data_IF_230222809392
#
_entry.id   IF_230222809392
#
_cell.length_a   1.000
_cell.length_b   1.000
_cell.length_c   1.000
_cell.angle_alpha   90.00
_cell.angle_beta   90.00
_cell.angle_gamma   90.00
#
_symmetry.space_group_name_H-M   'P 1'
#
loop_
_entity.id
_entity.type
_entity.pdbx_description
1 polymer ?
#
# COMPACT_ATOMS: atom_id res chain seq x y z
N UNK A 1 38.66 141.71 17.74
CA UNK A 1 38.79 140.83 16.82
C UNK A 1 38.07 139.44 17.54
N UNK A 2 38.16 138.16 16.84
CA UNK A 2 37.15 137.21 17.37
C UNK A 2 35.64 136.80 17.27
N UNK A 3 35.43 136.35 16.07
CA UNK A 3 33.99 136.30 16.13
C UNK A 3 34.00 134.12 16.14
N UNK A 4 33.79 133.89 17.22
CA UNK A 4 33.84 132.46 17.91
C UNK A 4 32.42 132.10 18.11
N UNK A 5 32.50 130.97 16.24
CA UNK A 5 31.70 129.94 16.36
C UNK A 5 30.36 129.73 16.71
N UNK A 6 29.13 130.67 15.96
CA UNK A 6 27.87 130.28 16.49
C UNK A 6 27.51 128.89 15.19
N UNK A 7 28.18 127.57 15.46
CA UNK A 7 27.61 126.79 14.47
C UNK A 7 28.29 125.39 15.31
N UNK A 8 27.28 124.98 16.34
CA UNK A 8 27.73 123.63 16.86
C UNK A 8 26.26 122.85 17.86
N UNK A 9 24.70 123.48 17.20
CA UNK A 9 23.82 123.03 18.11
C UNK A 9 22.39 122.64 17.13
N UNK A 10 22.60 122.30 15.40
CA UNK A 10 21.43 122.35 14.88
C UNK A 10 21.85 120.07 15.03
N UNK A 11 22.71 119.75 14.91
CA UNK A 11 23.38 118.28 14.27
C UNK A 11 22.59 117.23 15.60
N UNK A 12 22.23 117.91 17.07
CA UNK A 12 21.87 117.07 17.97
C UNK A 12 20.68 115.86 17.27
N UNK A 13 19.90 116.72 16.75
CA UNK A 13 18.49 116.13 16.30
C UNK A 13 18.58 114.84 14.90
N UNK A 14 19.93 114.84 14.86
CA UNK A 14 20.61 113.70 13.67
C UNK A 14 21.36 112.37 14.04
N UNK A 15 21.45 112.90 15.71
CA UNK A 15 22.68 111.70 16.55
C UNK A 15 21.93 110.70 16.81
N UNK A 16 21.18 109.44 16.01
CA UNK A 16 20.23 108.24 16.41
C UNK A 16 21.19 107.46 17.07
N UNK A 17 20.94 106.83 17.82
CA UNK A 17 21.79 106.06 18.66
C UNK A 17 21.17 104.18 17.96
N UNK A 18 22.57 103.57 17.72
CA UNK A 18 21.88 102.40 17.44
C UNK A 18 20.97 101.12 18.35
N UNK A 19 20.09 100.35 17.76
CA UNK A 19 19.08 99.61 18.62
C UNK A 19 19.56 98.16 18.60
N UNK A 20 20.34 98.07 19.80
CA UNK A 20 21.05 96.58 20.41
C UNK A 20 19.96 95.77 20.91
N UNK A 21 19.74 94.64 21.03
CA UNK A 21 18.41 93.49 21.71
C UNK A 21 18.44 93.53 22.88
N UNK A 22 19.09 94.29 23.51
CA UNK A 22 19.37 94.83 24.86
C UNK A 22 19.63 95.78 25.16
N UNK A 23 18.83 97.08 25.41
CA UNK A 23 18.88 98.17 25.80
C UNK A 23 17.89 99.31 26.58
N UNK A 24 17.85 100.25 26.34
CA UNK A 24 16.85 101.00 27.27
C UNK A 24 16.03 101.16 25.99
N UNK A 25 14.77 101.49 27.29
CA UNK A 25 13.39 101.84 26.24
C UNK A 25 13.37 102.67 25.79
N UNK A 26 13.61 102.92 24.09
CA UNK A 26 13.37 104.28 23.39
C UNK A 26 12.50 105.14 23.72
N UNK A 27 10.99 104.56 23.97
CA UNK A 27 10.03 106.03 24.14
C UNK A 27 10.39 106.70 25.82
N UNK A 28 11.23 106.01 26.26
CA UNK A 28 11.63 106.58 27.54
C UNK A 28 13.10 107.37 27.54
N UNK A 29 13.78 107.01 26.73
CA UNK A 29 15.02 107.90 25.83
C UNK A 29 14.06 109.21 25.26
N UNK A 30 13.35 109.13 24.23
CA UNK A 30 12.84 110.01 23.62
C UNK A 30 12.28 111.26 24.57
N UNK A 31 11.35 110.68 25.50
CA UNK A 31 10.77 111.65 26.61
C UNK A 31 12.39 112.52 27.04
N UNK A 32 12.91 111.46 27.54
CA UNK A 32 14.36 112.09 28.40
C UNK A 32 15.03 113.37 27.75
N UNK A 33 15.18 112.84 26.96
CA UNK A 33 15.77 114.05 25.76
C UNK A 33 14.98 115.11 25.26
N UNK A 34 13.69 115.06 25.14
CA UNK A 34 12.77 116.20 25.00
C UNK A 34 12.84 117.16 26.66
N UNK A 35 13.10 116.91 27.65
CA UNK A 35 12.82 117.15 28.87
C UNK A 35 14.30 117.91 28.95
N UNK A 36 15.55 117.56 28.55
CA UNK A 36 16.64 117.87 28.50
C UNK A 36 16.76 118.97 27.75
N UNK A 37 16.23 118.90 26.57
CA UNK A 37 16.28 119.86 25.35
C UNK A 37 15.77 121.23 25.63
N UNK A 38 14.34 120.85 26.27
CA UNK A 38 13.37 122.26 26.81
C UNK A 38 14.16 123.18 28.20
N UNK A 39 14.90 122.04 29.21
CA UNK A 39 15.46 122.43 30.57
C UNK A 39 16.95 123.42 29.86
N UNK A 40 17.22 122.87 28.54
CA UNK A 40 18.36 123.67 28.12
C UNK A 40 18.27 124.36 27.10
N UNK A 41 17.05 124.81 27.04
CA UNK A 41 16.26 126.29 26.50
C UNK A 41 15.71 127.35 27.34
N UNK A 42 15.59 126.81 28.26
CA UNK A 42 15.18 127.96 29.80
C UNK A 42 16.56 128.80 30.01
N UNK A 43 17.34 127.45 30.65
CA UNK A 43 18.54 127.98 30.90
C UNK A 43 19.23 128.87 29.69
N UNK A 44 19.08 128.65 28.72
CA UNK A 44 20.02 129.29 27.90
C UNK A 44 19.27 130.74 27.93
N UNK A 45 17.83 131.15 28.07
CA UNK A 45 16.75 132.31 27.90
C UNK A 45 17.29 132.76 29.25
N UNK A 46 17.51 132.10 30.12
CA UNK A 46 17.70 132.80 31.99
C UNK A 46 19.45 133.30 31.88
N UNK A 47 19.89 132.90 31.03
CA UNK A 47 21.47 133.33 30.60
C UNK A 47 21.85 134.48 29.83
N UNK A 48 20.52 134.73 29.26
CA UNK A 48 20.83 136.15 28.08
C UNK A 48 19.88 136.90 28.76
N UNK A 49 18.59 136.67 30.12
CA UNK A 49 18.12 138.14 30.90
C UNK A 49 19.10 138.49 31.51
N UNK A 50 20.04 137.03 32.53
CA UNK A 50 21.36 137.54 32.83
C UNK A 50 22.35 138.66 32.31
N UNK A 51 22.73 138.34 31.11
CA UNK A 51 23.46 139.22 30.39
C UNK A 51 22.54 140.81 30.10
N UNK A 52 21.46 140.54 30.10
CA UNK A 52 20.97 141.94 29.94
C UNK A 52 21.13 142.78 30.86
N UNK A 53 20.94 142.03 31.84
CA UNK A 53 20.82 142.87 32.87
C UNK A 53 22.75 143.64 33.44
N UNK A 54 23.48 142.74 33.21
CA UNK A 54 25.07 143.00 33.01
C UNK A 54 25.26 143.66 32.22
N UNK A 55 24.60 144.21 31.59
CA UNK A 55 24.84 145.75 30.24
C UNK A 55 24.01 146.30 30.91
N UNK A 56 22.89 146.24 31.55
CA UNK A 56 22.34 147.28 32.26
C UNK A 56 22.67 148.25 33.03
N UNK A 57 23.44 147.06 34.23
CA UNK A 57 24.20 147.66 35.13
C UNK A 57 25.68 148.42 34.79
N UNK A 58 26.25 148.05 33.76
CA UNK A 58 27.67 148.47 33.31
C UNK A 58 27.17 149.91 32.78
N UNK A 59 26.17 150.05 31.83
CA UNK A 59 25.31 151.37 31.54
C UNK A 59 25.71 152.23 32.96
N UNK A 60 24.95 151.68 34.06
CA UNK A 60 24.68 152.77 35.17
C UNK A 60 25.77 153.32 35.33
N UNK A 61 26.78 152.12 35.32
CA UNK A 61 28.03 152.28 36.31
C UNK A 61 28.94 153.31 35.26
N UNK A 62 28.81 153.50 34.30
CA UNK A 62 29.22 154.39 32.92
C UNK A 62 28.71 155.74 33.29
N UNK A 63 27.20 156.01 33.26
CA UNK A 63 26.59 157.18 33.78
C UNK A 63 26.88 157.87 35.30
N UNK A 64 26.94 156.69 35.94
CA UNK A 64 27.04 157.25 37.63
C UNK A 64 28.73 157.56 37.49
N UNK A 65 29.86 157.47 36.71
CA UNK A 65 31.02 157.75 36.54
C UNK A 65 31.09 159.17 35.74
N UNK A 66 30.42 159.30 34.55
CA UNK A 66 29.97 160.66 34.16
C UNK A 66 29.68 161.42 34.76
N UNK A 67 28.73 161.31 35.80
CA UNK A 67 28.06 162.49 36.69
C UNK A 67 29.15 162.49 37.90
N UNK A 68 30.21 161.74 38.20
CA UNK A 68 30.67 162.47 39.26
C UNK A 68 32.32 163.13 38.59
N UNK A 69 32.32 162.89 37.18
CA UNK A 69 33.75 163.62 36.37
C UNK A 69 32.75 165.35 36.58
N UNK A 70 31.21 165.21 36.27
CA UNK A 70 30.65 166.56 35.93
C UNK A 70 30.86 166.97 37.24
N UNK A 71 30.62 166.89 38.07
CA UNK A 71 30.07 167.20 39.42
C UNK A 71 31.83 167.96 39.78
N UNK A 72 32.96 166.85 39.25
CA UNK A 72 33.92 167.29 40.09
C UNK A 72 34.99 168.75 38.68
N UNK A 73 34.14 169.04 37.27
CA UNK A 73 34.28 169.82 37.09
C UNK A 73 33.48 171.07 37.22
N UNK A 74 32.23 171.32 38.15
CA UNK A 74 32.23 172.38 38.39
C UNK A 74 32.74 172.78 39.68
N UNK A 75 33.28 173.78 39.59
CA UNK A 75 34.01 174.53 40.32
C UNK A 75 33.14 175.47 41.74
N UNK A 76 33.37 175.17 43.21
CA UNK A 76 32.13 175.95 43.97
C UNK A 76 32.04 177.06 43.67
N UNK A 77 31.36 178.19 43.18
CA UNK A 77 31.67 179.65 43.00
C UNK A 77 30.60 180.12 44.52
N UNK A 78 32.00 180.21 45.26
CA UNK A 78 31.52 181.17 46.65
C UNK A 78 31.80 182.34 46.82
N UNK A 79 30.87 183.26 46.43
CA UNK A 79 30.53 184.68 46.56
C UNK A 79 31.40 185.27 47.97
N UNK A 80 32.09 186.40 47.94
CA UNK A 80 32.56 186.49 49.19
C UNK A 80 32.16 187.56 50.13
N UNK A 81 30.76 186.99 50.93
CA UNK A 81 30.23 187.95 51.55
C UNK A 81 31.09 187.95 52.97
N UNK A 82 30.81 188.95 53.16
CA UNK A 82 31.43 190.03 54.58
C UNK A 82 32.17 189.33 55.52
N UNK A 83 33.49 188.27 55.10
CA UNK A 83 34.69 187.67 56.03
C UNK A 83 34.82 188.31 57.70
N UNK A 84 33.69 189.01 58.14
CA UNK A 84 34.08 189.79 59.61
C UNK A 84 33.14 189.31 61.11
N UNK A 85 31.97 188.49 60.39
CA UNK A 85 31.10 188.29 60.90
C UNK A 85 30.95 186.85 60.91
N UNK A 86 31.59 186.47 60.00
CA UNK A 86 31.46 184.63 59.46
C UNK A 86 32.39 183.81 60.14
N UNK A 87 33.19 184.27 61.68
CA UNK A 87 33.78 183.33 62.73
C UNK A 87 32.88 182.32 63.42
N UNK A 88 31.57 183.00 63.99
CA UNK A 88 30.34 182.48 64.66
C UNK A 88 29.51 182.10 63.70
N UNK A 89 28.95 182.76 62.13
CA UNK A 89 28.16 182.20 61.80
C UNK A 89 28.50 180.79 60.24
N UNK A 90 29.81 180.81 60.46
CA UNK A 90 30.87 179.73 59.81
C UNK A 90 30.69 178.03 61.04
N UNK A 91 30.80 178.62 62.03
CA UNK A 91 31.01 177.42 63.40
C UNK A 91 29.66 177.69 63.81
N UNK A 92 28.64 178.11 63.75
CA UNK A 92 27.22 177.57 63.51
C UNK A 92 26.77 176.72 62.41
N UNK A 93 27.06 177.43 60.95
CA UNK A 93 26.91 176.45 59.96
C UNK A 93 27.71 174.80 60.14
N UNK A 94 28.81 174.85 60.69
CA UNK A 94 29.56 173.36 60.78
C UNK A 94 29.45 172.57 61.95
N UNK A 95 28.40 173.44 62.88
CA UNK A 95 27.84 172.52 64.02
C UNK A 95 26.37 172.46 63.41
N UNK A 96 25.51 173.34 62.23
CA UNK A 96 24.19 172.54 61.51
C UNK A 96 24.65 171.56 60.87
N UNK A 97 25.57 171.26 60.05
CA UNK A 97 26.26 170.37 59.19
C UNK A 97 26.34 169.39 59.79
N UNK A 98 27.69 169.57 61.06
CA UNK A 98 28.01 167.80 61.51
C UNK A 98 26.17 167.36 62.22
N UNK A 99 25.46 168.10 62.95
CA UNK A 99 24.37 168.09 63.29
C UNK A 99 23.47 166.91 62.12
N UNK A 100 23.65 167.45 61.11
CA UNK A 100 23.06 167.63 59.70
C UNK A 100 23.67 166.06 59.42
N UNK A 101 24.61 165.77 59.27
CA UNK A 101 25.29 165.18 58.61
C UNK A 101 25.25 163.49 59.84
N UNK A 102 25.03 164.35 61.28
CA UNK A 102 24.84 162.74 62.28
C UNK A 102 23.70 162.42 62.10
N UNK A 103 22.22 162.98 61.83
CA UNK A 103 20.82 162.85 61.28
C UNK A 103 21.05 161.87 60.75
N UNK A 104 21.63 162.20 59.56
CA UNK A 104 21.65 161.60 58.01
C UNK A 104 22.28 160.20 58.47
N UNK A 105 23.40 160.26 58.84
CA UNK A 105 24.08 158.95 59.27
C UNK A 105 23.23 157.69 60.49
N UNK A 106 22.32 158.48 61.15
CA UNK A 106 21.49 157.80 62.30
C UNK A 106 20.42 156.99 61.45
N UNK A 107 19.77 158.15 60.49
CA UNK A 107 18.65 157.43 59.83
C UNK A 107 18.96 156.42 58.50
N UNK A 108 20.41 156.83 58.19
CA UNK A 108 20.82 155.86 57.07
C UNK A 108 20.76 154.53 57.70
N UNK A 109 21.35 154.30 59.25
CA UNK A 109 21.82 153.18 59.82
C UNK A 109 20.89 152.80 60.49
N UNK A 110 19.46 153.61 60.42
CA UNK A 110 18.33 152.75 61.15
C UNK A 110 17.83 152.37 59.52
N UNK A 111 17.68 152.68 58.88
CA UNK A 111 17.18 152.24 57.66
C UNK A 111 18.03 150.70 56.83
N UNK A 112 19.29 151.07 57.11
CA UNK A 112 20.35 149.86 56.83
C UNK A 112 19.33 148.37 57.48
N UNK A 113 19.94 148.38 59.28
CA UNK A 113 19.17 148.15 60.15
C UNK A 113 17.79 147.15 59.88
N UNK A 114 16.78 148.52 59.65
CA UNK A 114 15.54 148.25 59.54
C UNK A 114 14.91 146.81 57.79
N UNK A 115 16.24 147.64 56.58
CA UNK A 115 16.17 146.24 55.36
C UNK A 115 17.10 145.38 55.99
N UNK A 116 18.19 145.00 56.73
CA UNK A 116 18.44 144.10 57.18
C UNK A 116 17.52 143.27 58.17
N UNK A 117 16.97 143.63 58.70
CA UNK A 117 15.76 142.64 59.24
C UNK A 117 14.59 142.27 58.68
N UNK A 118 14.12 142.85 57.85
CA UNK A 118 13.18 142.36 56.66
C UNK A 118 13.75 141.18 55.96
N UNK A 119 15.15 141.53 55.37
CA UNK A 119 15.86 140.89 54.46
C UNK A 119 16.11 139.41 55.35
N UNK A 120 16.48 139.49 56.61
CA UNK A 120 16.94 138.03 57.59
C UNK A 120 15.29 137.54 58.06
N UNK A 121 14.18 138.41 57.89
CA UNK A 121 13.15 137.63 58.42
C UNK A 121 12.60 136.65 56.77
N UNK A 122 12.72 137.42 55.47
CA UNK A 122 12.52 137.28 54.45
C UNK A 122 13.21 136.22 53.88
N UNK A 123 14.43 135.72 54.46
CA UNK A 123 15.28 134.57 54.40
C UNK A 123 14.74 133.67 55.38
N UNK A 124 14.64 133.62 56.81
CA UNK A 124 13.70 132.48 57.48
C UNK A 124 12.60 132.32 57.29
N UNK A 125 11.65 133.21 56.95
CA UNK A 125 10.40 132.43 56.50
C UNK A 125 10.78 131.35 55.15
N UNK A 126 11.27 132.35 53.89
CA UNK A 126 11.88 131.41 52.92
C UNK A 126 12.09 130.05 53.21
N UNK A 127 13.33 129.77 54.04
CA UNK A 127 13.93 128.47 54.84
C UNK A 127 12.50 127.82 55.53
N UNK A 128 11.67 128.50 56.51
CA UNK A 128 10.63 127.56 56.93
C UNK A 128 9.66 127.17 55.52
N UNK A 129 9.44 127.94 54.81
CA UNK A 129 8.71 127.55 53.15
C UNK A 129 8.91 126.16 53.02
N UNK A 130 10.93 126.24 52.91
CA UNK A 130 11.56 125.52 52.06
C UNK A 130 11.74 124.52 52.47
N UNK A 131 11.79 123.96 54.17
CA UNK A 131 11.99 123.13 54.90
C UNK A 131 10.34 122.19 54.95
N UNK A 132 9.51 122.81 54.68
CA UNK A 132 7.90 122.47 55.39
C UNK A 132 7.80 121.89 53.75
N UNK A 133 8.19 122.51 52.53
CA UNK A 133 8.09 121.59 51.60
C UNK A 133 9.16 120.45 51.32
N UNK A 134 9.90 120.31 51.49
CA UNK A 134 10.97 119.27 51.75
C UNK A 134 10.01 118.27 52.62
N UNK A 135 9.18 118.39 53.76
CA UNK A 135 8.75 117.42 54.36
C UNK A 135 7.54 116.77 53.77
N UNK A 136 7.20 117.86 53.54
CA UNK A 136 5.27 117.12 52.73
C UNK A 136 5.65 116.89 51.35
N UNK A 137 7.32 116.64 50.50
CA UNK A 137 7.32 115.64 49.82
C UNK A 137 8.16 114.69 50.33
N UNK A 138 8.80 114.48 51.54
CA UNK A 138 9.44 113.38 51.84
C UNK A 138 8.40 112.07 52.50
N UNK A 139 6.96 113.10 52.97
CA UNK A 139 6.31 112.51 53.07
C UNK A 139 5.07 111.47 52.39
N UNK A 140 5.08 112.32 51.21
CA UNK A 140 4.40 111.74 49.90
C UNK A 140 5.34 111.16 49.49
N UNK A 141 6.55 110.88 49.42
CA UNK A 141 7.73 109.70 48.74
C UNK A 141 7.50 108.51 49.97
N UNK A 142 7.16 109.07 51.15
CA UNK A 142 7.27 107.66 52.01
C UNK A 142 5.82 107.03 51.53
N UNK A 143 4.87 107.62 51.73
CA UNK A 143 3.57 107.62 51.83
C UNK A 143 3.54 106.66 50.14
N UNK A 144 3.73 106.54 48.86
CA UNK A 144 3.91 106.43 47.85
C UNK A 144 4.98 105.06 47.68
N UNK A 145 5.87 105.14 48.62
CA UNK A 145 6.71 103.81 48.76
C UNK A 145 6.17 102.85 49.36
N UNK A 146 5.20 103.34 50.91
CA UNK A 146 4.47 102.51 51.25
C UNK A 146 3.01 101.28 50.44
N UNK A 147 2.66 102.66 50.07
CA UNK A 147 1.55 101.94 48.54
C UNK A 147 2.33 100.76 48.07
N UNK A 148 3.20 101.12 47.03
CA UNK A 148 4.07 101.02 46.01
C UNK A 148 4.87 99.45 47.16
N UNK A 149 4.89 99.09 48.48
CA UNK A 149 5.17 98.20 48.90
C UNK A 149 4.20 97.15 49.18
N UNK A 150 3.13 97.72 49.81
CA UNK A 150 1.98 96.91 49.94
C UNK A 150 1.33 96.27 48.93
N UNK A 151 1.70 96.58 47.45
CA UNK A 151 0.80 96.60 46.10
C UNK A 151 1.49 95.43 45.75
N UNK A 152 2.80 95.49 45.95
CA UNK A 152 3.78 94.67 45.62
C UNK A 152 4.06 93.31 46.53
N UNK A 153 3.65 93.36 47.75
CA UNK A 153 3.30 92.13 48.87
C UNK A 153 1.55 91.50 48.36
N UNK A 154 0.63 92.42 48.22
CA UNK A 154 -0.25 91.67 47.71
C UNK A 154 -0.43 90.74 46.52
N UNK A 155 0.50 91.36 45.50
CA UNK A 155 0.91 90.74 44.43
C UNK A 155 1.64 89.48 44.37
N UNK A 156 2.85 89.16 45.26
CA UNK A 156 3.25 88.27 45.72
C UNK A 156 2.67 87.44 46.28
N UNK A 157 1.44 87.64 47.46
CA UNK A 157 0.93 86.91 48.15
C UNK A 157 -0.51 86.11 47.26
N UNK A 158 -0.76 86.92 46.53
CA UNK A 158 -1.56 86.48 45.36
C UNK A 158 -0.74 85.43 44.61
N UNK A 159 0.01 85.87 43.84
CA UNK A 159 0.90 84.97 43.00
C UNK A 159 1.48 83.81 43.38
N UNK A 160 1.81 83.64 44.85
CA UNK A 160 2.18 82.13 45.64
C UNK A 160 0.87 81.64 46.04
N UNK A 161 -0.42 82.23 46.31
CA UNK A 161 -1.45 81.48 46.59
C UNK A 161 -1.73 80.73 45.10
N UNK A 162 -2.06 81.29 43.51
CA UNK A 162 -1.74 80.22 42.81
C UNK A 162 -1.30 79.80 42.44
N UNK A 163 0.18 79.73 43.22
CA UNK A 163 1.46 78.66 42.88
C UNK A 163 1.47 77.17 43.53
N UNK A 164 0.48 77.69 44.99
CA UNK A 164 -0.03 76.42 45.88
C UNK A 164 -1.17 76.18 45.12
N UNK A 165 -1.77 76.44 44.83
CA UNK A 165 -3.36 75.83 44.62
C UNK A 165 -2.97 75.02 43.26
N UNK A 166 -2.23 75.47 42.24
CA UNK A 166 -1.74 74.64 41.21
C UNK A 166 -0.94 73.74 41.11
N UNK A 167 -0.12 73.78 42.74
CA UNK A 167 0.63 72.61 42.94
C UNK A 167 -0.40 71.74 43.38
N UNK A 168 -0.93 71.85 44.27
CA UNK A 168 -2.13 70.94 45.33
C UNK A 168 -2.77 70.22 43.66
N UNK A 169 -3.24 71.04 42.65
CA UNK A 169 -3.95 70.41 41.54
C UNK A 169 -3.31 69.52 41.08
N UNK A 170 -2.13 69.54 40.64
CA UNK A 170 -1.10 69.18 39.94
C UNK A 170 -0.88 67.28 41.14
N UNK A 171 -0.69 67.94 42.61
CA UNK A 171 -0.02 66.87 43.57
C UNK A 171 -1.61 65.96 43.48
N UNK A 172 -2.93 65.96 43.56
CA UNK A 172 -3.99 65.53 43.22
C UNK A 172 -4.34 64.81 42.19
N UNK A 173 -3.92 65.92 41.08
CA UNK A 173 -4.26 64.73 39.57
C UNK A 173 -3.30 63.72 39.27
N UNK A 174 -1.66 63.98 39.82
CA UNK A 174 -0.77 62.97 40.23
C UNK A 174 -1.32 61.59 40.43
N UNK A 175 -1.72 61.72 41.89
CA UNK A 175 -2.19 60.98 42.95
C UNK A 175 -3.85 60.08 42.35
N UNK A 176 -4.69 60.83 41.51
CA UNK A 176 -5.55 59.95 40.99
C UNK A 176 -4.83 59.25 39.56
N UNK A 177 -4.32 59.84 39.34
CA UNK A 177 -3.66 59.12 37.42
C UNK A 177 -2.88 57.99 38.23
N UNK A 178 -1.90 58.29 39.50
CA UNK A 178 -1.73 57.06 39.86
C UNK A 178 -2.29 55.41 40.82
N UNK A 179 -3.32 55.88 41.32
CA UNK A 179 -4.78 55.37 41.31
C UNK A 179 -5.47 54.40 40.31
N UNK A 180 -5.28 55.57 39.44
CA UNK A 180 -6.12 54.80 38.05
C UNK A 180 -5.40 53.48 37.48
N UNK A 181 -3.99 54.04 37.22
CA UNK A 181 -3.04 52.96 36.42
C UNK A 181 -2.92 51.85 37.40
N UNK A 182 -2.96 51.89 38.77
CA UNK A 182 -2.20 50.66 39.59
C UNK A 182 -3.78 50.13 39.54
N UNK A 183 -5.14 50.12 39.37
CA UNK A 183 -6.40 49.89 39.22
C UNK A 183 -6.24 49.11 37.90
N UNK A 184 -6.01 49.87 36.64
CA UNK A 184 -5.25 49.15 35.54
C UNK A 184 -4.73 47.75 35.33
N UNK A 185 -3.16 47.80 36.37
CA UNK A 185 -2.53 46.75 36.43
C UNK A 185 -3.29 45.74 37.12
N UNK A 186 -4.05 45.92 38.06
CA UNK A 186 -4.52 44.98 39.19
C UNK A 186 -5.43 44.45 38.12
N UNK A 187 -6.42 44.93 37.50
CA UNK A 187 -7.35 44.45 36.45
C UNK A 187 -6.83 43.66 35.25
N UNK A 188 -5.66 44.21 35.04
CA UNK A 188 -4.60 43.72 33.97
C UNK A 188 -4.30 42.61 34.43
N UNK A 189 -3.56 42.30 35.53
CA UNK A 189 -3.27 41.35 35.88
C UNK A 189 -4.38 39.88 36.32
N UNK A 190 -5.28 40.57 37.25
CA UNK A 190 -6.59 39.67 37.08
C UNK A 190 -7.30 39.23 36.24
N UNK A 191 -7.22 39.59 35.17
CA UNK A 191 -7.91 39.26 33.56
C UNK A 191 -6.38 38.11 32.93
N UNK A 192 -5.13 38.76 33.09
CA UNK A 192 -4.30 37.49 32.51
C UNK A 192 -4.22 36.04 33.17
N UNK A 193 -4.88 36.43 35.01
CA UNK A 193 -4.27 34.83 35.88
C UNK A 193 -5.66 34.11 35.48
N UNK A 194 -7.29 34.95 35.38
CA UNK A 194 -8.35 34.74 34.60
C UNK A 194 -8.22 33.89 33.52
N UNK A 195 -7.67 34.59 32.57
CA UNK A 195 -6.99 33.60 31.27
C UNK A 195 -6.21 32.49 30.89
N UNK A 196 -5.37 32.92 31.73
CA UNK A 196 -4.25 31.72 32.20
C UNK A 196 -5.17 30.46 32.57
N UNK A 197 -6.01 30.55 34.19
CA UNK A 197 -6.61 29.42 35.08
C UNK A 197 -7.71 28.97 33.57
N UNK A 198 -8.06 29.62 32.78
CA UNK A 198 -9.53 29.03 31.58
C UNK A 198 -8.35 28.65 30.63
N UNK A 199 -7.00 29.05 30.02
CA UNK A 199 -6.54 28.14 29.32
C UNK A 199 -6.37 26.75 29.89
N UNK A 200 -5.37 26.81 30.84
CA UNK A 200 -4.77 25.56 31.73
C UNK A 200 -6.38 24.66 32.02
N UNK A 201 -7.69 24.94 32.19
CA UNK A 201 -9.01 24.29 32.09
C UNK A 201 -9.31 23.51 31.06
N UNK A 202 -9.16 24.31 29.60
CA UNK A 202 -9.08 24.03 28.55
C UNK A 202 -8.03 22.87 28.01
N UNK A 203 -6.99 23.12 28.43
CA UNK A 203 -5.86 22.18 27.80
C UNK A 203 -5.90 20.82 28.87
N UNK A 204 -6.59 20.96 30.05
CA UNK A 204 -6.72 19.91 30.77
C UNK A 204 -7.45 18.78 30.57
N UNK A 205 -9.39 19.23 30.19
CA UNK A 205 -10.00 19.06 29.72
C UNK A 205 -9.66 18.64 27.82
N UNK A 206 -8.96 19.10 27.63
CA UNK A 206 -8.30 18.53 25.84
C UNK A 206 -7.91 17.38 25.91
N UNK A 207 -6.80 17.30 27.12
CA UNK A 207 -5.65 15.72 27.23
C UNK A 207 -6.41 15.45 27.84
N UNK A 208 -7.25 15.44 28.78
CA UNK A 208 -8.53 14.77 29.48
C UNK A 208 -9.37 13.94 28.53
N UNK A 209 -9.97 14.30 27.32
CA UNK A 209 -10.48 13.67 26.31
C UNK A 209 -9.70 12.93 25.22
N UNK A 210 -8.45 13.53 25.03
CA UNK A 210 -7.77 12.92 24.32
C UNK A 210 -6.91 11.49 25.21
N UNK A 211 -6.71 11.43 26.37
CA UNK A 211 -6.54 10.04 26.41
C UNK A 211 -7.52 9.11 27.07
N UNK A 212 -8.79 9.61 27.17
CA UNK A 212 -10.14 8.85 27.43
C UNK A 212 -10.38 8.38 26.23
N UNK A 213 -10.11 8.98 24.98
CA UNK A 213 -10.16 8.46 23.72
C UNK A 213 -9.46 7.44 23.11
N UNK A 214 -8.40 7.70 23.50
CA UNK A 214 -7.20 6.58 23.49
C UNK A 214 -7.33 4.88 24.22
N UNK A 215 -7.81 5.50 25.61
CA UNK A 215 -8.39 4.41 26.53
C UNK A 215 -9.40 3.59 25.91
N UNK A 216 -10.41 4.36 24.77
CA UNK A 216 -11.62 3.25 24.35
C UNK A 216 -10.97 3.02 23.18
N UNK A 217 -9.87 3.37 22.48
CA UNK A 217 -9.78 2.47 21.46
C UNK A 217 -8.87 1.52 21.68
N UNK A 218 -8.11 1.70 22.64
CA UNK A 218 -7.50 0.31 22.85
C UNK A 218 -8.42 -0.80 23.72
N UNK A 219 -9.55 -0.09 24.38
CA UNK A 219 -10.55 -1.05 24.67
C UNK A 219 -11.63 -1.81 23.69
N UNK A 220 -11.71 -0.58 22.48
CA UNK A 220 -12.23 -1.51 21.22
C UNK A 220 -11.64 -2.03 20.04
N UNK A 221 -10.03 -2.22 20.50
CA UNK A 221 -9.54 -2.90 19.79
C UNK A 221 -9.06 -4.40 20.62
N UNK A 222 -8.30 -4.36 21.77
CA UNK A 222 -9.02 -5.39 22.36
C UNK A 222 -9.91 -6.27 22.75
N UNK A 223 -11.20 -6.06 22.14
CA UNK A 223 -12.30 -6.26 22.21
C UNK A 223 -13.06 -7.29 20.49
N UNK A 224 -12.38 -6.22 19.81
CA UNK A 224 -12.25 -6.78 18.30
C UNK A 224 -11.04 -8.08 18.00
N UNK A 225 -10.20 -7.76 19.04
CA UNK A 225 -9.16 -9.16 18.93
C UNK A 225 -9.63 -10.32 19.86
N UNK A 226 -10.28 -10.06 20.85
CA UNK A 226 -10.95 -11.22 21.74
C UNK A 226 -11.98 -11.92 20.84
N UNK A 227 -12.92 -10.88 19.94
CA UNK A 227 -13.81 -11.63 19.07
C UNK A 227 -13.09 -12.75 17.35
N UNK A 228 -12.59 -11.99 17.46
CA UNK A 228 -11.32 -12.50 16.26
C UNK A 228 -11.05 -13.83 16.44
N UNK A 229 -10.51 -13.59 17.84
CA UNK A 229 -9.98 -15.17 18.68
C UNK A 229 -10.65 -16.27 18.74
N UNK A 230 -11.96 -15.74 19.20
CA UNK A 230 -13.28 -16.13 19.89
C UNK A 230 -13.44 -17.22 18.05
N UNK A 231 -13.83 -16.24 17.31
CA UNK A 231 -14.26 -16.91 15.72
C UNK A 231 -13.24 -17.91 15.25
N UNK A 232 -11.79 -17.56 15.49
CA UNK A 232 -11.00 -18.47 14.92
C UNK A 232 -10.79 -19.61 15.88
N UNK A 233 -11.39 -19.81 17.28
CA UNK A 233 -11.50 -20.61 17.60
C UNK A 233 -12.52 -21.49 17.21
N UNK A 234 -14.13 -20.76 17.10
CA UNK A 234 -15.08 -21.24 16.40
C UNK A 234 -14.86 -22.07 15.27
N UNK A 235 -14.56 -21.71 14.35
CA UNK A 235 -13.94 -22.35 12.79
C UNK A 235 -12.87 -23.03 13.09
N UNK A 236 -11.80 -23.14 13.92
CA UNK A 236 -11.46 -24.43 14.52
C UNK A 236 -11.93 -25.59 14.89
N UNK A 237 -12.52 -25.04 16.03
CA UNK A 237 -14.02 -26.26 16.44
C UNK A 237 -14.10 -26.93 15.59
N UNK A 238 -14.90 -26.28 14.66
CA UNK A 238 -16.06 -26.40 13.39
C UNK A 238 -14.98 -27.57 12.30
N UNK A 239 -13.66 -27.32 11.81
CA UNK A 239 -12.83 -27.64 10.90
C UNK A 239 -12.71 -29.14 11.51
N UNK A 240 -12.35 -28.83 12.88
CA UNK A 240 -12.00 -30.44 13.64
C UNK A 240 -12.97 -32.04 13.63
N UNK A 241 -14.15 -31.06 13.75
CA UNK A 241 -15.53 -31.63 13.83
C UNK A 241 -15.65 -32.78 12.56
N UNK A 242 -15.64 -31.78 11.03
CA UNK A 242 -16.02 -32.15 9.71
C UNK A 242 -14.57 -32.88 9.52
N UNK A 243 -13.19 -32.95 9.36
CA UNK A 243 -12.51 -33.63 9.91
C UNK A 243 -12.48 -34.96 10.41
N UNK A 244 -13.15 -35.12 11.65
CA UNK A 244 -13.17 -36.23 12.43
C UNK A 244 -14.43 -37.20 12.27
N UNK A 245 -15.57 -36.12 11.44
CA UNK A 245 -16.71 -36.73 10.92
C UNK A 245 -16.72 -37.51 9.65
N UNK A 246 -15.39 -36.54 8.63
CA UNK A 246 -15.07 -37.77 7.62
C UNK A 246 -13.86 -38.95 7.60
N UNK A 247 -13.43 -38.85 9.04
CA UNK A 247 -12.77 -39.67 9.61
C UNK A 247 -13.25 -40.72 9.59
N UNK A 248 -14.22 -40.28 10.17
CA UNK A 248 -15.31 -41.79 11.10
C UNK A 248 -15.60 -42.37 9.71
N UNK A 249 -16.76 -40.95 8.62
CA UNK A 249 -17.17 -42.15 7.39
C UNK A 249 -16.23 -43.04 6.86
N UNK A 250 -15.06 -42.35 6.38
CA UNK A 250 -13.90 -42.98 5.74
C UNK A 250 -13.28 -44.41 6.52
N UNK A 251 -13.35 -44.17 7.98
CA UNK A 251 -13.01 -45.77 8.69
C UNK A 251 -14.41 -46.84 8.22
N UNK A 252 -15.54 -46.13 8.66
CA UNK A 252 -16.56 -47.30 8.48
C UNK A 252 -16.99 -47.81 7.30
N UNK A 253 -16.73 -47.05 6.22
CA UNK A 253 -16.79 -47.28 4.69
C UNK A 253 -15.19 -48.48 4.35
N UNK A 254 -13.68 -48.05 4.91
CA UNK A 254 -13.01 -48.70 5.33
C UNK A 254 -13.39 -50.37 5.63
N UNK A 255 -13.91 -50.53 6.65
CA UNK A 255 -14.49 -51.84 7.41
C UNK A 255 -15.49 -52.31 6.88
N UNK A 256 -16.55 -51.76 6.10
CA UNK A 256 -17.50 -52.22 5.15
C UNK A 256 -16.94 -52.53 4.20
N UNK A 257 -16.11 -52.21 3.05
CA UNK A 257 -15.22 -53.05 1.95
C UNK A 257 -14.67 -54.26 2.73
N UNK A 258 -13.83 -54.11 3.53
CA UNK A 258 -12.85 -54.83 4.59
C UNK A 258 -14.01 -56.49 4.81
N UNK A 259 -15.51 -55.96 4.80
CA UNK A 259 -16.41 -57.06 5.14
C UNK A 259 -17.03 -57.47 4.21
N UNK A 260 -17.04 -56.22 3.18
CA UNK A 260 -17.42 -57.06 1.60
C UNK A 260 -16.42 -57.75 1.02
N UNK A 261 -15.43 -57.60 0.99
CA UNK A 261 -13.94 -58.52 0.82
C UNK A 261 -13.78 -59.84 1.15
N UNK A 262 -14.04 -60.09 3.04
CA UNK A 262 -14.33 -61.29 3.73
C UNK A 262 -15.27 -62.11 2.52
N UNK A 263 -16.44 -61.40 2.82
CA UNK A 263 -17.96 -62.36 2.28
C UNK A 263 -17.35 -62.48 0.99
N UNK A 264 -16.90 -61.88 0.30
CA UNK A 264 -16.20 -62.76 -0.91
C UNK A 264 -15.70 -63.29 -1.18
N UNK A 265 -14.40 -63.37 -0.70
CA UNK A 265 -13.16 -64.18 -0.13
C UNK A 265 -13.87 -65.90 0.40
N UNK A 266 -15.01 -65.26 1.01
CA UNK A 266 -15.58 -66.74 1.64
C UNK A 266 -16.46 -67.19 1.05
N UNK A 267 -17.08 -66.78 -0.15
CA UNK A 267 -18.19 -67.24 -1.40
C UNK A 267 -17.76 -68.01 -2.27
N UNK A 268 -15.92 -67.12 -2.35
CA UNK A 268 -15.33 -67.44 -3.48
C UNK A 268 -14.78 -68.99 -2.71
N UNK A 269 -14.58 -68.93 -1.24
CA UNK A 269 -13.90 -70.34 -1.18
C UNK A 269 -15.14 -71.77 -1.29
N UNK A 270 -16.41 -71.04 -0.61
CA UNK A 270 -16.89 -71.91 -0.49
C UNK A 270 -17.39 -72.35 -2.15
N UNK A 271 -17.54 -71.64 -2.98
CA UNK A 271 -17.80 -72.39 -4.55
C UNK A 271 -16.80 -73.07 -4.92
N UNK A 272 -15.52 -72.87 -4.59
CA UNK A 272 -13.88 -73.47 -4.96
C UNK A 272 -14.20 -74.90 -4.11
N UNK A 273 -14.80 -74.99 -2.49
CA UNK A 273 -15.25 -76.07 -1.49
C UNK A 273 -15.92 -77.12 -2.48
N UNK A 274 -17.09 -76.53 -3.23
CA UNK A 274 -18.29 -77.34 -3.76
C UNK A 274 -18.05 -77.59 -4.89
N UNK A 275 -16.88 -77.14 -5.74
CA UNK A 275 -16.38 -77.47 -7.22
C UNK A 275 -15.36 -79.01 -6.75
N UNK A 276 -14.82 -78.86 -5.69
CA UNK A 276 -13.48 -79.51 -5.09
C UNK A 276 -14.36 -80.73 -4.82
N UNK A 277 -15.42 -80.79 -4.07
CA UNK A 277 -16.59 -82.00 -3.65
C UNK A 277 -17.26 -82.42 -4.92
N UNK A 278 -17.74 -81.63 -5.37
CA UNK A 278 -17.79 -82.19 -7.00
C UNK A 278 -17.10 -82.54 -7.84
N UNK A 279 -16.14 -82.45 -7.98
CA UNK A 279 -14.88 -83.06 -8.25
C UNK A 279 -14.50 -84.40 -7.44
N UNK A 280 -14.24 -84.17 -6.46
CA UNK A 280 -13.97 -85.43 -5.42
C UNK A 280 -15.36 -86.55 -6.06
N UNK A 281 -16.77 -86.29 -5.60
CA UNK A 281 -17.94 -87.13 -6.39
C UNK A 281 -17.85 -87.42 -8.05
N UNK A 282 -17.01 -86.80 -8.88
CA UNK A 282 -16.67 -87.13 -10.37
C UNK A 282 -16.02 -88.26 -9.85
N UNK A 283 -14.64 -87.71 -9.71
CA UNK A 283 -13.76 -89.04 -9.75
C UNK A 283 -13.57 -90.07 -8.95
N UNK A 284 -14.75 -90.24 -8.16
CA UNK A 284 -14.77 -91.09 -7.11
C UNK A 284 -16.50 -92.63 -8.08
N UNK A 285 -16.72 -91.46 -8.64
CA UNK A 285 -17.77 -92.08 -9.80
C UNK A 285 -17.00 -93.06 -10.83
N UNK A 286 -15.97 -91.94 -11.32
CA UNK A 286 -15.26 -92.80 -12.42
C UNK A 286 -13.86 -93.82 -12.06
N UNK A 287 -13.61 -93.82 -10.72
CA UNK A 287 -12.78 -94.48 -9.98
C UNK A 287 -13.88 -95.83 -9.84
N UNK A 288 -14.78 -95.73 -9.60
CA UNK A 288 -15.92 -96.92 -9.62
C UNK A 288 -16.28 -97.74 -10.63
N UNK A 289 -16.96 -96.61 -11.79
CA UNK A 289 -17.10 -97.14 -13.17
C UNK A 289 -15.49 -97.65 -13.67
N UNK A 290 -14.21 -97.38 -13.26
CA UNK A 290 -13.12 -98.30 -13.84
C UNK A 290 -12.70 -99.58 -13.25
N UNK A 291 -13.36 -99.46 -11.68
CA UNK A 291 -13.25 -100.61 -11.15
C UNK A 291 -14.60 -101.67 -11.76
N UNK A 292 -15.63 -101.07 -12.18
CA UNK A 292 -16.39 -102.28 -12.51
C UNK A 292 -16.05 -102.43 -14.20
N UNK A 293 -15.75 -101.58 -15.11
CA UNK A 293 -15.08 -101.98 -15.98
C UNK A 293 -14.08 -102.81 -16.22
N UNK A 294 -12.72 -102.52 -15.09
CA UNK A 294 -11.84 -103.34 -14.78
C UNK A 294 -12.19 -105.24 -14.26
N UNK A 295 -13.39 -105.26 -13.62
CA UNK A 295 -14.30 -106.71 -13.33
C UNK A 295 -15.06 -107.15 -14.37
N UNK A 296 -15.63 -106.39 -15.41
CA UNK A 296 -16.24 -106.93 -16.39
C UNK A 296 -14.84 -107.40 -17.50
N UNK A 297 -14.14 -106.75 -17.28
CA UNK A 297 -13.07 -107.02 -17.84
C UNK A 297 -11.82 -108.23 -17.77
N UNK A 298 -12.07 -108.52 -16.82
CA UNK A 298 -11.34 -109.59 -16.01
C UNK A 298 -12.52 -111.16 -15.65
N UNK A 299 -13.65 -110.52 -16.14
CA UNK A 299 -15.07 -111.77 -15.99
C UNK A 299 -14.80 -111.89 -17.55
N UNK A 300 -14.80 -110.70 -18.81
CA UNK A 300 -14.10 -110.99 -19.72
C UNK A 300 -13.21 -112.24 -20.16
N UNK A 301 -12.14 -111.82 -19.88
CA UNK A 301 -10.80 -112.11 -20.08
C UNK A 301 -11.10 -114.10 -19.44
N UNK A 302 -11.09 -114.63 -18.43
CA UNK A 302 -12.42 -115.50 -17.74
C UNK A 302 -12.65 -116.85 -18.55
N UNK A 303 -14.00 -115.46 -19.25
CA UNK A 303 -15.18 -116.39 -19.80
C UNK A 303 -14.29 -116.38 -21.16
N UNK A 304 -13.22 -115.44 -21.91
CA UNK A 304 -11.83 -116.05 -22.99
C UNK A 304 -11.03 -117.16 -23.21
N UNK A 305 -10.25 -117.05 -21.94
CA UNK A 305 -9.60 -118.40 -21.15
C UNK A 305 -10.46 -119.55 -21.25
N UNK A 306 -11.89 -119.66 -20.56
CA UNK A 306 -12.70 -120.59 -20.59
C UNK A 306 -12.88 -121.21 -22.13
N UNK A 307 -13.13 -120.37 -22.93
CA UNK A 307 -13.62 -120.83 -24.37
C UNK A 307 -12.16 -120.90 -25.23
N UNK A 308 -11.07 -120.52 -25.24
CA UNK A 308 -9.82 -121.08 -25.50
C UNK A 308 -9.54 -122.34 -24.49
N UNK A 309 -9.82 -123.06 -23.21
CA UNK A 309 -9.40 -124.03 -23.44
C UNK A 309 -10.44 -124.61 -23.57
N UNK A 310 -11.86 -124.53 -23.48
CA UNK A 310 -12.92 -125.49 -24.14
C UNK A 310 -12.53 -125.86 -25.81
N UNK A 311 -11.98 -125.14 -26.77
CA UNK A 311 -11.59 -124.84 -27.72
C UNK A 311 -10.30 -126.04 -28.35
N UNK A 312 -9.33 -125.76 -26.94
CA UNK A 312 -8.20 -126.71 -27.08
C UNK A 312 -8.81 -128.18 -26.77
N UNK A 313 -9.51 -128.11 -25.48
CA UNK A 313 -10.36 -129.46 -24.98
C UNK A 313 -10.77 -130.24 -26.46
N UNK A 314 -11.47 -129.50 -27.09
CA UNK A 314 -12.48 -129.98 -28.35
C UNK A 314 -10.96 -130.37 -29.68
N UNK A 315 -10.28 -129.09 -29.78
CA UNK A 315 -8.69 -129.78 -30.59
C UNK A 315 -8.37 -130.89 -29.97
N UNK A 316 -7.99 -131.60 -29.18
CA UNK A 316 -7.68 -132.95 -28.33
C UNK A 316 -8.16 -134.06 -28.71
N UNK A 317 -9.82 -133.78 -28.58
CA UNK A 317 -10.51 -134.50 -28.98
C UNK A 317 -10.51 -135.08 -30.70
N UNK A 318 -10.98 -134.12 -31.46
CA UNK A 318 -9.78 -134.08 -33.12
C UNK A 318 -9.18 -134.80 -33.12
N UNK A 319 -8.49 -134.08 -32.73
CA UNK A 319 -6.22 -135.34 -32.85
C UNK A 319 -6.67 -136.52 -32.20
N UNK A 320 -7.20 -136.69 -31.78
CA UNK A 320 -7.20 -138.46 -31.05
C UNK A 320 -8.17 -138.79 -31.90
N UNK A 321 -9.55 -138.58 -32.25
CA UNK A 321 -10.40 -138.48 -33.80
C UNK A 321 -9.72 -139.07 -35.11
N UNK A 322 -9.25 -138.37 -35.19
CA UNK A 322 -8.49 -137.70 -36.72
C UNK A 322 -6.97 -139.53 -36.40
N UNK A 323 -6.48 -139.29 -35.21
CA UNK A 323 -5.19 -140.51 -35.22
C UNK A 323 -6.35 -141.66 -35.01
N UNK A 324 -7.50 -142.17 -34.68
CA UNK A 324 -7.87 -143.19 -34.86
C UNK A 324 -8.68 -143.29 -36.44
N UNK A 325 -8.70 -142.57 -37.06
CA UNK A 325 -9.17 -142.38 -38.34
C UNK A 325 -7.86 -142.91 -39.04
N UNK A 326 -6.83 -142.26 -39.07
CA UNK A 326 -5.61 -143.06 -39.31
C UNK A 326 -5.19 -144.49 -39.23
N UNK A 327 -5.42 -144.75 -38.11
CA UNK A 327 -4.97 -146.20 -37.93
C UNK A 327 -6.06 -146.93 -38.44
N UNK A 328 -7.04 -146.94 -38.89
CA UNK A 328 -8.57 -147.55 -39.20
C UNK A 328 -8.43 -147.49 -41.02
N UNK A 329 -7.55 -146.15 -41.76
CA UNK A 329 -7.34 -145.96 -42.97
C UNK A 329 -6.03 -146.76 -43.31
N UNK A 330 -4.91 -147.12 -42.88
CA UNK A 330 -4.06 -147.88 -42.44
C UNK A 330 -4.59 -149.32 -42.85
N UNK A 331 -5.24 -149.96 -41.68
CA UNK A 331 -5.93 -151.50 -41.11
C UNK A 331 -6.31 -151.64 -42.60
N UNK A 332 -7.67 -151.00 -43.23
CA UNK A 332 -8.37 -150.90 -44.53
C UNK A 332 -7.67 -150.48 -46.10
N UNK A 333 -6.06 -150.47 -45.69
CA UNK A 333 -5.23 -150.43 -46.82
C UNK A 333 -4.20 -151.60 -46.69
N UNK A 334 -4.26 -151.95 -45.90
CA UNK A 334 -3.47 -153.62 -45.41
C UNK A 334 -4.69 -154.81 -46.11
N UNK A 335 -5.60 -154.68 -45.92
CA UNK A 335 -6.46 -155.94 -46.02
C UNK A 335 -6.71 -155.34 -47.88
N UNK A 336 -6.99 -154.34 -48.52
CA UNK A 336 -7.26 -154.17 -49.61
C UNK A 336 -5.99 -154.93 -50.42
N UNK A 337 -4.52 -154.87 -49.90
CA UNK A 337 -3.37 -155.51 -50.56
C UNK A 337 -3.02 -156.74 -50.51
N UNK A 338 -2.98 -157.53 -49.47
CA UNK A 338 -4.14 -158.78 -49.24
C UNK A 338 -4.80 -159.70 -50.40
N UNK A 339 -5.91 -158.51 -50.55
CA UNK A 339 -6.91 -159.52 -51.20
C UNK A 339 -6.78 -159.16 -52.95
N UNK A 340 -5.69 -158.04 -53.05
CA UNK A 340 -5.45 -157.81 -54.43
C UNK A 340 -4.03 -158.96 -54.83
N UNK A 341 -3.25 -159.66 -53.82
CA UNK A 341 -2.40 -160.83 -54.05
C UNK A 341 -2.92 -161.61 -54.04
N UNK A 342 -4.11 -162.28 -53.91
CA UNK A 342 -4.67 -163.72 -53.77
C UNK A 342 -5.88 -163.72 -55.20
N UNK A 343 -6.25 -162.25 -55.26
CA UNK A 343 -6.88 -162.40 -56.68
C UNK A 343 -5.59 -162.73 -58.05
N UNK A 344 -4.77 -162.62 -57.83
CA UNK A 344 -3.52 -162.88 -58.90
C UNK A 344 -3.21 -163.87 -58.71
N UNK A 345 -2.99 -164.40 -57.89
CA UNK A 345 -2.85 -166.31 -57.42
C UNK A 345 -4.00 -166.43 -58.08
N UNK A 346 -5.26 -166.26 -58.21
CA UNK A 346 -6.40 -167.11 -58.53
C UNK A 346 -6.41 -167.14 -60.21
N UNK A 347 -6.35 -165.99 -60.78
CA UNK A 347 -6.53 -165.63 -61.79
C UNK A 347 -5.02 -166.35 -63.00
N UNK A 348 -3.86 -166.33 -62.37
CA UNK A 348 -2.73 -167.09 -62.47
C UNK A 348 -2.90 -168.54 -63.24
N UNK A 349 -3.85 -169.18 -62.17
CA UNK A 349 -4.40 -170.59 -61.61
C UNK A 349 -5.25 -170.94 -63.23
N UNK A 350 -6.46 -169.97 -63.18
CA UNK A 350 -6.98 -170.10 -64.27
C UNK A 350 -6.51 -170.22 -65.70
N UNK A 351 -5.67 -169.24 -66.15
CA UNK A 351 -5.24 -169.29 -66.87
C UNK A 351 -4.53 -170.55 -67.77
N UNK A 352 -3.84 -171.10 -66.73
CA UNK A 352 -2.99 -172.42 -67.13
C UNK A 352 -4.46 -173.59 -67.23
N UNK A 353 -5.29 -173.83 -66.76
CA UNK A 353 -6.81 -174.78 -66.87
C UNK A 353 -7.01 -174.05 -68.01
N UNK A 354 -6.93 -172.99 -68.20
CA UNK A 354 -7.78 -172.66 -69.95
C UNK A 354 -7.20 -173.04 -70.92
N UNK A 355 -5.91 -172.96 -71.31
CA UNK A 355 -4.91 -173.53 -72.04
C UNK A 355 -5.05 -175.12 -72.40
N UNK A 356 -5.12 -176.20 -71.23
CA UNK A 356 -5.21 -177.69 -71.47
C UNK A 356 -6.77 -177.97 -72.17
N UNK A 357 -7.78 -177.34 -72.07
CA UNK A 357 -9.05 -177.00 -72.27
C UNK A 357 -8.81 -176.96 -73.68
N UNK A 358 -8.55 -176.11 -74.40
CA UNK A 358 -8.25 -175.54 -75.74
C UNK A 358 -7.48 -176.95 -76.50
N UNK A 359 -6.71 -177.28 -75.57
CA UNK A 359 -5.86 -178.63 -76.64
C UNK A 359 -7.04 -179.66 -76.67
N UNK A 360 -7.49 -180.10 -75.81
CA UNK A 360 -8.60 -181.24 -75.51
C UNK A 360 -9.99 -180.83 -76.91
N UNK A 361 -10.26 -179.41 -77.09
CA UNK A 361 -11.13 -179.29 -77.89
C UNK A 361 -10.98 -179.73 -79.66
N UNK A 362 -9.72 -179.51 -79.83
CA UNK A 362 -9.25 -179.58 -81.62
C UNK A 362 -8.93 -180.76 -81.61
N UNK A 363 -8.51 -181.83 -80.93
CA UNK A 363 -8.60 -183.44 -80.85
C UNK A 363 -9.85 -183.77 -81.15
N UNK A 364 -11.04 -183.36 -80.31
CA UNK A 364 -12.28 -183.46 -80.47
C UNK A 364 -13.03 -183.26 -81.86
N UNK A 365 -12.50 -181.68 -82.62
CA UNK A 365 -13.30 -181.14 -83.73
C UNK A 365 -12.49 -181.52 -84.76
N UNK A 366 -11.29 -182.71 -84.79
CA UNK A 366 -11.05 -183.32 -85.96
C UNK A 366 -12.09 -184.12 -85.84
N UNK A 367 -11.86 -185.19 -85.07
CA UNK A 367 -12.77 -186.49 -85.25
C UNK A 367 -14.10 -186.71 -85.59
N UNK A 368 -14.66 -185.56 -84.88
CA UNK A 368 -16.48 -185.23 -85.49
C UNK A 368 -16.30 -184.88 -86.97
N UNK A 369 -14.95 -183.97 -87.68
CA UNK A 369 -15.11 -183.43 -89.06
C UNK A 369 -14.99 -184.68 -90.30
N UNK A 370 -14.16 -185.89 -89.75
CA UNK A 370 -14.21 -187.09 -90.30
C UNK A 370 -15.32 -187.81 -90.63
N UNK A 371 -16.10 -188.11 -89.04
CA UNK A 371 -17.18 -188.40 -88.96
C UNK A 371 -18.72 -188.42 -90.11
N UNK A 372 -18.51 -186.72 -90.05
CA UNK A 372 -19.96 -185.85 -90.74
C UNK A 372 -19.41 -186.45 -92.78
N UNK A 373 -17.88 -186.19 -92.95
CA UNK A 373 -17.83 -186.85 -94.04
C UNK A 373 -18.27 -187.75 -94.94
N UNK A 374 -18.47 -189.16 -93.92
CA UNK A 374 -18.59 -190.49 -94.31
C UNK A 374 -20.48 -190.83 -94.17
N UNK A 375 -21.03 -189.58 -93.17
CA UNK A 375 -22.68 -189.83 -93.23
C UNK A 375 -23.25 -189.00 -94.74
N UNK A 376 -22.50 -187.72 -94.68
CA UNK A 376 -23.15 -186.96 -95.70
C UNK A 376 -22.52 -187.90 -97.66
N UNK A 377 -21.71 -188.46 -97.31
CA UNK A 377 -21.32 -189.72 -98.43
C UNK A 377 -22.11 -190.44 -98.59
N UNK A 378 -22.97 -191.05 -97.44
CA UNK A 378 -23.71 -192.63 -97.88
C UNK A 378 -25.56 -191.47 -98.03
N UNK A 379 -25.82 -190.45 -97.41
CA UNK A 379 -27.54 -190.19 -97.58
C UNK A 379 -27.49 -189.43 -99.14
N UNK A 380 -26.19 -189.22 -99.81
CA UNK A 380 -27.05 -188.68 -101.16
C UNK A 380 -26.52 -189.62 -102.61
N UNK A 381 -25.83 -190.63 -102.16
CA UNK A 381 -25.48 -191.88 -102.48
C UNK A 381 -26.28 -192.98 -103.06
N UNK A 382 -27.49 -192.97 -102.18
CA UNK A 382 -28.67 -193.98 -102.54
C UNK A 382 -30.16 -193.50 -102.46
N UNK A 383 -30.34 -192.07 -102.92
CA UNK A 383 -30.98 -191.40 -103.31
C UNK A 383 -30.52 -190.24 -103.84
N UNK A 384 -29.61 -189.94 -104.69
CA UNK A 384 -29.77 -190.62 -106.09
C UNK A 384 -28.63 -190.40 -106.34
N UNK A 385 -27.73 -191.99 -106.76
CA UNK A 385 -28.34 -193.05 -107.28
C UNK A 385 -30.12 -192.97 -107.85
N UNK A 386 -30.35 -192.92 -108.91
CA UNK A 386 -29.05 -193.08 -109.89
C UNK A 386 -28.45 -191.32 -109.67
N UNK A 387 -27.20 -191.57 -110.03
CA UNK A 387 -26.09 -192.33 -110.07
C UNK A 387 -25.43 -192.72 -108.63
N UNK A 388 -24.58 -193.70 -108.29
CA UNK A 388 -24.42 -193.61 -107.54
C UNK A 388 -22.64 -194.14 -106.58
N UNK A 389 -23.21 -193.72 -105.33
CA UNK A 389 -21.54 -194.17 -104.64
C UNK A 389 -20.67 -193.05 -103.78
N UNK A 390 -19.96 -193.13 -102.71
CA UNK A 390 -19.45 -192.44 -101.64
C UNK A 390 -17.45 -192.58 -102.44
N UNK A 391 -17.00 -191.77 -101.89
CA UNK A 391 -16.79 -191.25 -100.67
C UNK A 391 -15.70 -190.20 -100.88
N UNK A 392 -15.06 -188.96 -99.45
CA UNK A 392 -14.46 -188.62 -98.72
C UNK A 392 -13.18 -187.71 -99.74
N UNK A 393 -12.78 -186.79 -99.10
CA UNK A 393 -10.97 -186.30 -99.16
C UNK A 393 -11.36 -185.35 -97.99
N UNK A 394 -9.92 -184.95 -97.45
CA UNK A 394 -9.22 -183.96 -96.78
C UNK A 394 -8.12 -183.31 -97.13
N UNK A 395 -8.27 -181.76 -96.65
CA UNK A 395 -6.91 -180.99 -96.75
C UNK A 395 -7.65 -179.44 -96.01
N UNK A 396 -6.49 -178.23 -95.59
CA UNK A 396 -5.75 -178.14 -95.22
C UNK A 396 -5.77 -176.51 -94.50
N UNK A 397 -4.56 -175.97 -94.17
CA UNK A 397 -4.26 -174.86 -93.12
C UNK A 397 -4.90 -173.27 -93.59
N UNK A 398 -4.82 -172.61 -92.81
CA UNK A 398 -4.36 -170.86 -93.28
C UNK A 398 -4.54 -170.06 -91.93
N UNK A 399 -3.46 -168.80 -92.16
CA UNK A 399 -3.85 -167.28 -90.69
C UNK A 399 -4.63 -166.18 -91.50
N UNK A 400 -4.21 -164.88 -91.30
CA UNK A 400 -3.45 -164.29 -90.01
C UNK A 400 -4.17 -162.72 -89.71
N UNK A 401 -4.02 -161.73 -89.07
CA UNK A 401 -4.09 -160.43 -88.66
C UNK A 401 -4.25 -159.75 -87.18
N UNK A 402 -4.01 -158.62 -86.84
CA UNK A 402 -3.33 -157.28 -86.80
C UNK A 402 -3.25 -156.55 -85.95
N UNK A 403 -3.51 -154.74 -85.83
CA UNK A 403 -2.71 -154.10 -85.52
C UNK A 403 -4.01 -152.62 -84.50
N UNK A 404 -4.14 -151.65 -83.42
CA UNK A 404 -2.89 -151.01 -83.51
C UNK A 404 -3.26 -149.77 -82.14
N UNK A 405 -2.51 -148.42 -82.41
CA UNK A 405 -2.63 -147.59 -80.98
C UNK A 405 -2.65 -146.13 -81.40
N UNK A 406 -2.96 -144.91 -79.86
CA UNK A 406 -2.55 -143.10 -80.19
C UNK A 406 -2.92 -142.76 -78.92
N UNK A 407 -3.15 -140.88 -78.73
CA UNK A 407 -2.50 -140.91 -77.84
C UNK A 407 -3.58 -139.66 -76.59
N UNK A 408 -2.74 -138.81 -75.86
CA UNK A 408 -3.28 -137.25 -75.78
C UNK A 408 -3.88 -136.48 -74.49
N UNK A 409 -4.24 -135.49 -73.61
CA UNK A 409 -3.66 -133.99 -73.95
C UNK A 409 -3.87 -133.16 -72.54
N UNK A 410 -3.06 -132.28 -71.87
CA UNK A 410 -2.68 -130.83 -70.82
C UNK A 410 -3.97 -130.96 -70.04
N UNK A 411 -3.95 -129.90 -69.32
CA UNK A 411 -2.84 -129.21 -68.60
C UNK A 411 -3.50 -127.84 -67.77
N UNK A 412 -2.39 -126.68 -67.40
CA UNK A 412 -2.82 -125.62 -66.30
C UNK A 412 -3.20 -125.61 -65.13
N UNK A 413 -2.82 -124.24 -64.66
CA UNK A 413 -1.79 -123.44 -63.81
C UNK A 413 -2.46 -122.43 -63.18
N UNK A 414 -2.43 -121.90 -61.82
CA UNK A 414 -2.24 -120.76 -60.73
C UNK A 414 -1.63 -120.52 -59.35
N UNK A 415 -1.07 -119.58 -58.83
CA UNK A 415 -0.44 -119.18 -57.77
C UNK A 415 0.04 -117.96 -57.30
N UNK A 416 0.92 -117.23 -55.79
CA UNK A 416 0.52 -116.41 -54.79
C UNK A 416 1.50 -115.87 -54.28
N UNK A 417 1.09 -114.73 -53.78
CA UNK A 417 2.40 -114.71 -52.50
C UNK A 417 3.15 -113.00 -52.39
N UNK A 418 3.38 -112.11 -51.35
CA UNK A 418 3.03 -111.87 -50.32
C UNK A 418 3.22 -110.33 -49.22
N UNK A 419 2.95 -109.60 -47.93
CA UNK A 419 3.22 -109.29 -47.10
C UNK A 419 3.59 -107.39 -47.05
N UNK A 420 3.40 -106.71 -46.41
CA UNK A 420 3.67 -105.30 -46.14
C UNK A 420 4.96 -104.47 -45.62
N UNK A 421 5.28 -103.96 -44.58
CA UNK A 421 4.15 -102.84 -44.11
C UNK A 421 4.97 -101.01 -43.70
N UNK A 422 3.45 -100.14 -43.12
CA UNK A 422 3.89 -99.48 -41.54
C UNK A 422 4.20 -97.61 -42.21
N UNK A 423 3.26 -96.80 -41.02
CA UNK A 423 3.97 -95.86 -40.52
C UNK A 423 4.55 -94.18 -41.56
N UNK A 424 4.70 -93.08 -40.71
CA UNK A 424 3.80 -92.21 -39.83
C UNK A 424 3.41 -90.88 -39.74
N UNK A 425 4.11 -89.76 -38.92
CA UNK A 425 2.90 -88.34 -38.58
C UNK A 425 4.18 -87.09 -38.19
N UNK A 426 3.53 -86.33 -38.54
CA UNK A 426 4.02 -84.74 -37.54
C UNK A 426 5.00 -83.62 -38.23
N UNK A 427 4.80 -82.42 -37.64
CA UNK A 427 4.41 -81.48 -36.66
C UNK A 427 4.73 -79.91 -36.57
N UNK A 428 4.33 -78.98 -35.62
CA UNK A 428 3.97 -77.63 -35.70
C UNK A 428 3.98 -76.13 -36.38
N UNK A 429 4.09 -75.17 -35.69
CA UNK A 429 3.55 -73.62 -35.40
C UNK A 429 4.34 -72.46 -35.02
N UNK A 430 3.54 -71.30 -35.44
CA UNK A 430 3.86 -69.89 -34.62
C UNK A 430 4.84 -68.68 -36.25
N UNK A 431 5.17 -67.64 -35.53
CA UNK A 431 4.92 -66.73 -34.32
C UNK A 431 5.06 -64.96 -35.52
N UNK A 432 4.78 -63.87 -34.22
CA UNK A 432 4.83 -62.43 -34.56
C UNK A 432 4.78 -61.44 -35.80
N UNK A 433 4.67 -60.38 -35.52
CA UNK A 433 4.87 -59.08 -34.39
C UNK A 433 4.42 -57.77 -35.08
N UNK A 434 4.62 -56.47 -34.87
CA UNK A 434 4.06 -55.20 -35.40
C UNK A 434 5.00 -53.79 -34.49
N UNK A 435 5.42 -52.64 -34.99
CA UNK A 435 6.00 -51.56 -33.86
C UNK A 435 5.60 -49.90 -34.52
N UNK A 436 5.33 -49.13 -32.97
CA UNK A 436 6.20 -48.25 -33.46
C UNK A 436 5.86 -46.61 -34.00
N UNK A 437 5.82 -45.21 -33.28
CA UNK A 437 6.15 -44.15 -33.29
C UNK A 437 4.88 -42.66 -33.22
N UNK A 438 5.75 -41.72 -32.41
CA UNK A 438 5.46 -40.14 -32.60
C UNK A 438 5.06 -39.54 -33.56
N UNK A 439 4.30 -38.23 -33.22
CA UNK A 439 5.47 -36.95 -33.18
C UNK A 439 4.48 -35.70 -32.84
N UNK A 440 5.08 -34.48 -32.01
CA UNK A 440 5.31 -33.26 -32.56
C UNK A 440 4.02 -31.76 -31.82
N UNK A 441 4.45 -30.68 -32.20
CA UNK A 441 3.91 -29.49 -31.79
C UNK A 441 3.21 -28.73 -33.25
N UNK A 442 2.27 -27.52 -32.28
CA UNK A 442 2.10 -26.17 -33.04
C UNK A 442 1.61 -25.05 -32.11
N UNK A 443 1.46 -23.69 -32.34
CA UNK A 443 1.52 -22.34 -31.56
C UNK A 443 0.46 -21.64 -31.60
N UNK A 444 0.29 -20.79 -30.95
CA UNK A 444 -0.43 -18.95 -30.94
C UNK A 444 -2.16 -19.03 -31.55
N UNK A 445 -2.06 -18.21 -29.89
CA UNK A 445 -3.01 -17.19 -30.47
C UNK A 445 -3.73 -16.54 -29.05
N UNK A 446 -3.92 -15.26 -29.08
CA UNK A 446 -5.08 -14.55 -28.21
C UNK A 446 -5.23 -13.73 -26.85
N UNK A 447 -5.27 -12.41 -26.87
CA UNK A 447 -5.26 -11.47 -25.45
C UNK A 447 -6.62 -10.13 -26.39
N UNK A 448 -7.74 -10.26 -24.99
CA UNK A 448 -7.61 -8.77 -24.32
C UNK A 448 -7.97 -8.70 -22.79
N UNK A 449 -7.22 -7.65 -22.50
CA UNK A 449 -6.83 -6.31 -22.94
C UNK A 449 -8.00 -5.36 -22.02
N UNK A 450 -8.00 -4.55 -20.64
CA UNK A 450 -9.05 -3.50 -20.38
C UNK A 450 -8.21 -2.93 -18.96
N UNK A 451 -7.80 -1.65 -19.80
CA UNK A 451 -7.88 -0.67 -18.06
C UNK A 451 -7.95 0.94 -18.46
N UNK A 452 -8.66 1.96 -17.71
CA UNK A 452 -9.29 3.40 -18.19
C UNK A 452 -8.15 4.30 -17.14
N UNK A 453 -8.53 5.31 -17.77
CA UNK A 453 -7.83 6.44 -17.09
C UNK A 453 -8.81 7.41 -17.34
N UNK A 454 -8.48 8.31 -16.04
CA UNK A 454 -9.31 9.42 -15.79
C UNK A 454 -8.65 10.67 -14.80
N UNK A 455 -8.92 12.08 -15.67
CA UNK A 455 -8.66 13.42 -15.67
C UNK A 455 -8.42 14.46 -14.45
N UNK A 456 -7.89 15.60 -14.73
CA UNK A 456 -7.66 16.53 -13.93
C UNK A 456 -8.86 17.81 -13.64
N UNK A 457 -8.68 17.97 -12.76
CA UNK A 457 -9.54 19.82 -12.71
C UNK A 457 -8.42 20.51 -11.56
N UNK A 458 -8.50 21.68 -10.97
CA UNK A 458 -10.47 22.41 -11.15
C UNK A 458 -10.53 23.87 -11.81
N UNK A 459 -11.17 24.29 -11.73
CA UNK A 459 -12.11 25.92 -12.01
C UNK A 459 -12.27 26.43 -11.00
N UNK A 460 -11.88 27.79 -11.93
CA UNK A 460 -12.23 29.04 -10.49
C UNK A 460 -13.22 29.18 -10.18
N UNK A 461 -13.23 30.30 -8.76
CA UNK A 461 -14.60 30.88 -8.44
C UNK A 461 -14.62 32.43 -9.37
N UNK A 462 -16.07 32.85 -9.54
CA UNK A 462 -16.54 34.56 -9.61
C UNK A 462 -15.99 35.40 -8.64
N UNK A 463 -16.61 36.60 -9.20
CA UNK A 463 -16.27 38.05 -8.30
C UNK A 463 -17.25 38.56 -7.03
N UNK A 464 -17.26 39.07 -6.04
CA UNK A 464 -17.51 39.99 -5.21
C UNK A 464 -17.82 41.10 -5.58
N UNK A 465 -19.26 41.61 -5.57
CA UNK A 465 -19.18 43.33 -6.09
C UNK A 465 -19.16 43.57 -4.72
N UNK A 466 -19.41 45.39 -4.09
CA UNK A 466 -19.36 45.51 -3.22
C UNK A 466 -20.57 45.83 -2.48
N UNK A 467 -20.94 46.01 -0.91
CA UNK A 467 -22.33 46.71 -0.56
C UNK A 467 -22.37 47.64 -0.80
N UNK A 468 -23.98 48.57 -1.11
CA UNK A 468 -24.59 49.72 -0.76
C UNK A 468 -24.96 49.76 0.40
N UNK A 469 -24.63 51.02 0.92
CA UNK A 469 -25.48 51.41 1.90
C UNK A 469 -26.20 51.04 2.91
N UNK A 470 -25.48 51.24 4.42
CA UNK A 470 -26.15 51.59 6.08
C UNK A 470 -26.38 52.86 6.22
N UNK A 471 -27.53 52.95 6.98
CA UNK A 471 -27.88 54.11 7.50
C UNK A 471 -27.66 54.59 8.87
N UNK A 472 -26.50 55.82 9.52
CA UNK A 472 -26.69 56.00 10.81
C UNK A 472 -28.25 56.74 11.09
N UNK A 473 -29.13 56.16 12.07
CA UNK A 473 -29.61 57.39 12.68
C UNK A 473 -28.98 58.51 13.41
N UNK A 474 -29.77 59.51 13.64
CA UNK A 474 -28.70 60.50 14.36
C UNK A 474 -29.46 60.34 16.05
N UNK A 475 -28.55 60.47 16.97
CA UNK A 475 -29.12 60.41 18.28
C UNK A 475 -28.78 61.86 18.95
N UNK A 476 -29.61 62.43 19.63
CA UNK A 476 -29.32 63.89 20.36
C UNK A 476 -30.01 64.10 21.54
N UNK A 477 -29.32 63.82 22.47
CA UNK A 477 -29.18 64.53 23.71
C UNK A 477 -28.38 65.78 24.22
#
# INVERSE_FOLDING_TARGET
MSSGGNGVREDASRQRFDLVMRGYDKRQVDQFASRADSEIAMLMAERERAREQFHAMAQQIQQLQGDLTEARKRPAQIDKATFKDLGPMVEQILQNAEKQAAQITSTASERVANHRAQADKALADAHERANRIIREYEEEVANRRAELQQTAELRRAAAQAEIDDMTELAQRLRTEAEAIHQRAEEEASRLGEQSNRELEHARARAKAMVEAAQAQAERDTQAAHARAEEEINQYRGEVEREIEDRRNAASQKIVAMHTEAQHYSDDVRQRADEQATIRAQELAAVEQEIEARRRTRVAMQAELDSAQQRLAESRQERDTIDGEVGRLREHLAAVRQDLASEMKRLDETRHAADSADRHAKDVRARVQREAKRVAEAAAAAVLAAAAAGSETGEYPQVMPRENGHDPRERGLSLEKADDGPARENARETRENGTPARETRETRESGVPAQREPFQNGPTPLPQRQPGILERQPAVAD
#
